data_IF_089103753237
#
_entry.id   IF_089103753237
#
_cell.length_a   1.000
_cell.length_b   1.000
_cell.length_c   1.000
_cell.angle_alpha   90.00
_cell.angle_beta   90.00
_cell.angle_gamma   90.00
#
_symmetry.space_group_name_H-M   'P 1'
#
loop_
_entity.id
_entity.type
_entity.pdbx_description
1 polymer ?
#
# COMPACT_ATOMS: atom_id res chain seq x y z
N UNK A 1 58.59 -24.18 -27.59
CA UNK A 1 58.34 -23.23 -26.67
C UNK A 1 60.12 -22.73 -26.91
N UNK A 2 60.21 -21.71 -27.85
CA UNK A 2 61.20 -21.08 -28.27
C UNK A 2 62.40 -20.24 -27.11
N UNK A 3 63.52 -20.32 -26.67
CA UNK A 3 63.91 -19.43 -25.61
C UNK A 3 63.93 -17.93 -25.63
N UNK A 4 63.32 -17.36 -26.25
CA UNK A 4 62.63 -16.03 -26.24
C UNK A 4 61.64 -16.29 -25.07
N UNK A 5 60.32 -17.12 -25.39
CA UNK A 5 59.01 -17.30 -24.77
C UNK A 5 59.25 -17.77 -23.24
N UNK A 6 61.05 -18.33 -23.25
CA UNK A 6 60.64 -18.82 -21.75
C UNK A 6 61.32 -17.32 -21.17
N UNK A 7 62.26 -16.31 -21.23
CA UNK A 7 62.90 -15.27 -20.96
C UNK A 7 62.08 -14.84 -20.81
N UNK A 8 60.64 -14.36 -21.61
CA UNK A 8 59.45 -13.55 -21.08
C UNK A 8 58.57 -13.83 -20.11
N UNK A 9 58.50 -15.27 -20.09
CA UNK A 9 57.69 -15.72 -18.85
C UNK A 9 58.59 -15.47 -17.56
N UNK A 10 60.31 -15.79 -17.47
CA UNK A 10 61.03 -15.12 -16.63
C UNK A 10 60.85 -14.35 -16.00
N UNK A 11 60.69 -12.51 -16.84
CA UNK A 11 60.36 -11.46 -16.57
C UNK A 11 59.30 -11.03 -16.25
N UNK A 12 58.51 -11.90 -16.61
CA UNK A 12 56.71 -11.63 -16.23
C UNK A 12 56.04 -12.28 -14.70
N UNK A 13 56.69 -13.54 -14.58
CA UNK A 13 56.87 -13.75 -13.31
C UNK A 13 57.85 -13.19 -12.08
N UNK A 14 59.07 -12.79 -12.32
CA UNK A 14 59.92 -11.37 -11.45
C UNK A 14 58.89 -10.50 -10.98
N UNK A 15 58.64 -9.54 -12.39
CA UNK A 15 57.50 -8.32 -11.97
C UNK A 15 56.43 -8.96 -10.78
N UNK A 16 55.39 -9.75 -11.39
CA UNK A 16 54.75 -10.47 -10.50
C UNK A 16 55.04 -10.62 -9.06
N UNK A 17 56.16 -11.24 -9.18
CA UNK A 17 56.78 -11.49 -7.38
C UNK A 17 57.85 -10.33 -6.92
N UNK A 18 58.06 -9.51 -7.43
CA UNK A 18 58.10 -8.50 -7.07
C UNK A 18 57.25 -6.59 -6.23
N UNK A 19 55.90 -7.07 -6.99
CA UNK A 19 55.19 -6.41 -6.85
C UNK A 19 54.20 -6.33 -5.25
N UNK A 20 54.44 -5.71 -4.14
CA UNK A 20 53.90 -6.16 -2.74
C UNK A 20 52.50 -6.50 -3.08
N UNK A 21 51.59 -7.34 -3.14
CA UNK A 21 50.23 -7.81 -3.07
C UNK A 21 49.27 -6.86 -2.24
N UNK A 22 49.05 -5.58 -2.85
CA UNK A 22 47.97 -5.07 -2.55
C UNK A 22 46.73 -5.22 -1.69
N UNK A 23 47.29 -5.70 -0.09
CA UNK A 23 46.12 -5.97 1.15
C UNK A 23 45.38 -5.03 0.58
N UNK A 24 43.94 -5.26 1.17
CA UNK A 24 42.63 -4.54 1.08
C UNK A 24 43.36 -3.67 2.68
N UNK A 25 42.68 -2.65 3.23
CA UNK A 25 43.10 -2.02 4.52
C UNK A 25 42.33 -2.56 5.64
N UNK A 26 42.78 -2.78 6.66
CA UNK A 26 42.46 -3.59 8.32
C UNK A 26 41.15 -3.22 8.06
N UNK A 27 40.48 -2.24 7.96
CA UNK A 27 39.03 -2.15 8.19
C UNK A 27 38.29 -2.70 6.83
N UNK A 28 38.62 -2.84 5.90
CA UNK A 28 37.79 -3.65 4.61
C UNK A 28 36.79 -3.81 4.83
N UNK A 29 37.03 -5.20 5.88
CA UNK A 29 35.58 -5.98 5.59
C UNK A 29 34.51 -5.44 6.92
N UNK A 30 34.91 -4.80 7.52
CA UNK A 30 34.09 -3.57 8.64
C UNK A 30 33.29 -2.75 8.06
N UNK A 31 34.11 -1.61 6.82
CA UNK A 31 33.31 -1.01 6.06
C UNK A 31 32.04 -1.35 5.34
N UNK A 32 33.01 -2.71 4.70
CA UNK A 32 32.39 -3.44 3.75
C UNK A 32 30.69 -3.51 4.63
N UNK A 33 31.15 -4.67 5.85
CA UNK A 33 29.71 -5.03 6.90
C UNK A 33 28.73 -3.88 7.05
N UNK A 34 29.27 -2.81 7.26
CA UNK A 34 29.14 -1.38 7.96
C UNK A 34 27.91 -1.12 6.71
N UNK A 35 28.40 -1.02 5.50
CA UNK A 35 27.42 -0.49 4.44
C UNK A 35 26.46 -1.77 3.81
N UNK A 36 26.60 -3.02 4.04
CA UNK A 36 25.53 -3.62 3.53
C UNK A 36 24.63 -3.90 4.40
N UNK A 37 24.93 -3.53 6.14
CA UNK A 37 23.97 -3.61 7.12
C UNK A 37 22.85 -2.27 6.76
N UNK A 38 23.65 -1.28 6.62
CA UNK A 38 22.68 -0.09 5.92
C UNK A 38 22.09 0.24 4.80
N UNK A 39 22.85 -0.93 3.93
CA UNK A 39 21.85 -0.94 2.42
C UNK A 39 20.47 -1.84 2.75
N UNK A 40 20.36 -2.77 3.58
CA UNK A 40 19.68 -4.03 4.13
C UNK A 40 18.90 -3.13 4.81
N UNK A 41 19.01 -2.38 5.69
CA UNK A 41 18.31 -1.53 6.79
C UNK A 41 17.14 -0.82 5.42
N UNK A 42 17.84 -0.06 4.71
CA UNK A 42 17.07 0.40 3.41
C UNK A 42 16.09 -0.15 2.91
N UNK A 43 16.79 -1.41 2.58
CA UNK A 43 15.62 -2.55 1.97
C UNK A 43 14.48 -2.68 2.95
N UNK A 44 14.71 -2.74 3.98
CA UNK A 44 13.79 -3.02 5.11
C UNK A 44 13.31 -2.05 5.24
N UNK A 45 13.17 -1.08 4.70
CA UNK A 45 11.81 0.61 4.54
C UNK A 45 10.80 -0.31 4.56
N UNK A 46 9.89 -0.89 5.59
CA UNK A 46 8.56 -1.66 5.56
C UNK A 46 7.98 -1.17 5.09
N UNK A 47 7.16 -1.58 3.78
CA UNK A 47 5.83 -1.18 3.37
C UNK A 47 5.20 -0.20 4.21
N UNK A 48 5.00 1.11 4.26
CA UNK A 48 4.45 1.80 5.20
C UNK A 48 2.58 2.05 4.74
N UNK A 49 1.61 1.51 5.15
CA UNK A 49 0.37 1.41 4.23
C UNK A 49 0.08 2.48 4.00
N UNK A 50 -0.53 2.67 3.04
CA UNK A 50 -1.21 3.30 2.50
C UNK A 50 -2.21 4.16 2.92
N UNK A 51 -2.65 3.85 3.89
CA UNK A 51 -3.69 4.04 5.10
C UNK A 51 -3.53 3.28 6.27
N UNK A 52 -3.80 4.12 7.20
CA UNK A 52 -3.39 3.42 8.36
C UNK A 52 -4.45 2.60 8.81
N UNK A 53 -4.58 1.63 10.15
CA UNK A 53 -5.57 0.49 10.25
C UNK A 53 -6.31 1.57 10.92
N UNK A 54 -6.10 2.76 11.96
CA UNK A 54 -6.95 3.46 12.22
C UNK A 54 -8.23 4.07 11.21
N UNK A 55 -7.83 4.68 9.66
CA UNK A 55 -8.69 5.45 9.02
C UNK A 55 -9.37 4.02 8.29
N UNK A 56 -9.18 2.61 8.03
CA UNK A 56 -9.84 1.63 7.91
C UNK A 56 -10.93 1.45 8.68
N UNK A 57 -10.79 1.56 10.20
CA UNK A 57 -11.80 1.53 11.22
C UNK A 57 -12.90 2.48 10.90
N UNK A 58 -12.19 3.74 10.94
CA UNK A 58 -13.06 4.90 10.51
C UNK A 58 -14.18 4.97 9.32
N UNK A 59 -13.44 4.26 8.31
CA UNK A 59 -14.20 4.24 6.83
C UNK A 59 -15.45 3.06 7.52
N UNK A 60 -15.22 2.18 7.96
CA UNK A 60 -16.53 0.94 8.73
C UNK A 60 -17.32 1.82 9.78
N UNK A 61 -16.93 2.24 10.51
CA UNK A 61 -17.26 3.22 10.98
C UNK A 61 -18.20 4.37 10.52
N UNK A 62 -18.02 4.76 9.43
CA UNK A 62 -19.00 5.40 8.60
C UNK A 62 -20.29 5.16 7.61
N UNK A 63 -19.29 3.68 7.22
CA UNK A 63 -20.67 3.16 6.41
C UNK A 63 -21.25 2.32 7.49
N UNK A 64 -21.02 1.81 8.35
CA UNK A 64 -22.21 1.92 9.53
C UNK A 64 -23.20 2.93 10.22
N UNK A 65 -22.46 3.79 9.96
CA UNK A 65 -23.33 4.85 10.51
C UNK A 65 -24.48 5.20 9.07
N UNK A 66 -23.72 4.93 8.31
CA UNK A 66 -24.96 5.21 6.80
C UNK A 66 -26.33 4.04 6.89
N UNK A 67 -25.45 2.88 6.74
CA UNK A 67 -26.74 2.04 7.24
C UNK A 67 -27.72 1.88 8.40
N UNK A 68 -27.09 2.64 9.30
CA UNK A 68 -27.88 2.69 10.51
C UNK A 68 -28.49 3.98 10.10
N UNK A 69 -28.55 4.54 9.40
CA UNK A 69 -29.22 6.28 9.16
C UNK A 69 -30.38 5.65 8.46
N UNK A 70 -30.02 5.03 7.27
CA UNK A 70 -30.55 4.92 6.11
C UNK A 70 -31.75 3.65 6.62
N UNK A 71 -31.21 2.50 7.73
CA UNK A 71 -31.98 1.34 8.19
C UNK A 71 -33.72 2.31 9.15
N UNK A 72 -32.65 3.08 9.74
CA UNK A 72 -33.84 4.21 10.68
C UNK A 72 -34.61 5.07 9.57
N UNK A 73 -34.18 5.94 9.05
CA UNK A 73 -35.05 7.03 8.63
C UNK A 73 -36.03 6.08 7.08
N UNK A 74 -35.48 4.95 6.12
CA UNK A 74 -35.86 4.45 5.57
C UNK A 74 -37.40 3.53 5.86
N UNK A 75 -37.29 3.10 7.35
CA UNK A 75 -38.62 2.65 7.65
C UNK A 75 -39.58 3.71 8.06
N UNK A 76 -40.08 3.87 6.94
CA UNK A 76 -41.52 5.10 7.10
C UNK A 76 -42.54 4.66 7.03
N UNK A 77 -42.87 3.92 8.37
CA UNK A 77 -44.16 3.86 9.34
C UNK A 77 -43.42 4.33 10.97
N UNK A 78 -44.63 4.71 11.48
CA UNK A 78 -44.78 5.39 13.04
C UNK A 78 -43.66 6.74 13.30
N UNK A 79 -44.25 7.85 12.91
CA UNK A 79 -44.78 9.09 14.03
C UNK A 79 -43.07 9.05 15.04
N UNK A 80 -42.26 9.53 15.02
CA UNK A 80 -41.33 10.32 15.39
C UNK A 80 -41.04 11.53 14.58
N UNK A 81 -41.13 12.56 15.67
CA UNK A 81 -40.78 14.36 14.92
C UNK A 81 -39.50 14.32 14.43
N UNK A 82 -39.10 13.77 13.25
CA UNK A 82 -38.13 13.22 12.29
C UNK A 82 -38.68 14.58 10.52
N UNK A 83 -39.65 14.73 10.79
CA UNK A 83 -40.70 15.41 9.39
C UNK A 83 -39.76 16.43 9.00
N UNK A 84 -39.30 17.43 10.32
CA UNK A 84 -38.88 18.68 9.87
C UNK A 84 -37.83 18.67 9.51
N UNK A 85 -36.75 18.03 10.30
CA UNK A 85 -35.45 17.89 9.46
C UNK A 85 -35.13 17.05 8.25
N UNK A 86 -36.01 16.07 7.95
CA UNK A 86 -35.61 15.23 6.51
C UNK A 86 -36.26 16.10 5.43
N UNK A 87 -37.63 17.41 5.77
CA UNK A 87 -37.88 17.90 4.88
C UNK A 87 -37.26 18.70 3.95
N UNK A 88 -36.59 19.58 4.66
CA UNK A 88 -35.14 20.81 4.62
C UNK A 88 -34.09 20.36 3.55
N UNK A 89 -33.76 18.58 4.16
CA UNK A 89 -33.00 18.34 3.42
C UNK A 89 -33.16 17.33 1.98
N UNK A 90 -34.51 16.82 2.02
CA UNK A 90 -35.03 16.62 1.05
C UNK A 90 -35.86 17.21 -0.17
N UNK A 91 -36.38 18.06 0.42
CA UNK A 91 -36.61 19.07 -0.97
C UNK A 91 -35.76 19.81 -1.50
N UNK A 92 -34.48 20.17 -0.70
CA UNK A 92 -33.13 20.76 -1.27
C UNK A 92 -32.50 19.69 -2.27
N UNK A 93 -32.55 18.42 -1.80
CA UNK A 93 -31.96 17.09 -2.81
C UNK A 93 -33.08 16.70 -3.57
N UNK A 94 -33.94 16.88 -3.62
CA UNK A 94 -35.13 16.94 -4.87
C UNK A 94 -35.34 17.62 -6.07
N UNK A 95 -35.18 18.85 -5.54
CA UNK A 95 -35.36 20.33 -6.19
C UNK A 95 -34.26 20.13 -7.35
N UNK A 96 -32.81 19.08 -7.11
CA UNK A 96 -31.32 19.36 -7.63
C UNK A 96 -31.82 17.95 -8.65
N UNK A 97 -32.50 16.66 -8.00
CA UNK A 97 -32.62 15.63 -8.82
C UNK A 97 -34.01 15.53 -8.98
N UNK A 98 -34.62 16.39 -9.50
CA UNK A 98 -35.84 16.10 -9.63
C UNK A 98 -36.46 15.83 -11.48
N UNK A 99 -35.51 15.54 -12.13
CA UNK A 99 -35.55 14.81 -13.48
C UNK A 99 -34.77 13.59 -13.75
N UNK A 100 -34.52 12.94 -12.44
CA UNK A 100 -33.84 11.48 -12.12
C UNK A 100 -34.86 10.79 -11.36
N UNK A 101 -35.65 9.59 -11.81
CA UNK A 101 -36.04 8.83 -11.48
C UNK A 101 -35.54 7.70 -10.71
N UNK A 102 -35.04 7.41 -9.45
CA UNK A 102 -33.60 6.76 -9.09
C UNK A 102 -34.92 5.63 -8.90
N UNK A 103 -34.61 4.46 -9.52
CA UNK A 103 -35.60 2.97 -9.06
C UNK A 103 -34.81 2.72 -7.62
N UNK A 104 -35.62 1.77 -6.86
CA UNK A 104 -35.05 1.07 -5.35
C UNK A 104 -33.72 0.43 -6.13
N UNK A 105 -33.60 -0.15 -6.91
CA UNK A 105 -32.53 -1.33 -7.45
C UNK A 105 -31.50 -0.57 -8.02
N UNK A 106 -31.36 0.99 -8.23
CA UNK A 106 -29.91 1.40 -7.99
C UNK A 106 -29.48 2.31 -7.20
N UNK A 107 -30.77 2.56 -6.46
CA UNK A 107 -30.48 2.80 -4.44
C UNK A 107 -29.98 1.87 -3.99
N UNK A 108 -30.33 0.67 -3.78
CA UNK A 108 -29.73 -0.37 -3.45
C UNK A 108 -28.32 -0.80 -4.05
N UNK A 109 -27.95 -0.15 -5.14
CA UNK A 109 -26.87 -0.61 -6.06
C UNK A 109 -25.78 0.70 -5.33
N UNK A 110 -26.14 1.97 -5.39
CA UNK A 110 -25.72 2.77 -4.93
C UNK A 110 -24.85 2.77 -3.44
N UNK A 111 -25.52 2.07 -2.60
CA UNK A 111 -25.29 1.40 -1.19
C UNK A 111 -24.43 0.28 -1.22
N UNK A 112 -24.24 -0.64 -2.09
CA UNK A 112 -24.02 -1.65 -1.70
C UNK A 112 -22.34 -1.95 -2.90
N UNK A 113 -22.45 -1.43 -4.04
CA UNK A 113 -21.23 -1.05 -5.06
C UNK A 113 -20.06 -0.43 -4.14
N UNK A 114 -20.01 0.52 -3.36
CA UNK A 114 -18.80 1.21 -2.72
C UNK A 114 -18.42 0.13 -1.45
N UNK A 115 -19.42 -0.60 -0.74
CA UNK A 115 -19.00 -1.62 0.46
C UNK A 115 -18.34 -2.58 -0.69
N UNK A 116 -18.75 -3.04 -1.73
CA UNK A 116 -18.35 -4.32 -1.94
C UNK A 116 -16.67 -3.80 -2.79
N UNK A 117 -16.50 -2.52 -3.07
CA UNK A 117 -14.74 -1.79 -3.69
C UNK A 117 -14.21 -1.85 -1.88
N UNK A 118 -14.92 -1.70 -1.50
CA UNK A 118 -13.76 -1.69 0.48
C UNK A 118 -13.75 -2.71 0.66
N UNK A 119 -14.06 -4.22 0.43
CA UNK A 119 -13.92 -5.46 0.63
C UNK A 119 -13.31 -6.00 -0.36
N UNK A 120 -13.32 -5.48 -1.58
CA UNK A 120 -12.35 -5.90 -2.54
C UNK A 120 -10.57 -5.42 -2.38
N UNK A 121 -10.89 -3.86 -2.34
CA UNK A 121 -9.18 -3.24 -1.55
C UNK A 121 -8.18 -3.98 -0.62
N UNK A 122 -9.25 -4.59 0.45
CA UNK A 122 -9.18 -5.26 1.58
C UNK A 122 -8.52 -6.32 1.34
N UNK A 123 -8.87 -7.19 0.22
CA UNK A 123 -8.46 -8.88 0.14
C UNK A 123 -7.61 -8.52 -0.92
N UNK A 124 -7.08 -7.23 -1.57
CA UNK A 124 -6.07 -7.50 -2.66
C UNK A 124 -5.22 -6.86 -1.75
N UNK A 125 -5.48 -5.52 -0.67
CA UNK A 125 -4.33 -5.76 0.13
C UNK A 125 -3.57 -6.88 0.98
N UNK A 126 -4.83 -7.72 1.69
CA UNK A 126 -4.10 -8.64 2.22
C UNK A 126 -3.13 -9.88 0.98
N UNK A 127 -3.85 -10.25 0.37
CA UNK A 127 -3.29 -10.88 -0.87
C UNK A 127 -1.53 -10.35 -1.40
N UNK A 128 -1.32 -9.22 -1.64
CA UNK A 128 0.11 -8.78 -1.53
C UNK A 128 0.59 -8.05 -0.51
N UNK A 129 0.18 -8.34 0.76
CA UNK A 129 0.68 -8.36 2.09
C UNK A 129 1.52 -9.69 2.11
N UNK A 130 1.14 -10.43 1.79
CA UNK A 130 1.04 -12.31 1.98
C UNK A 130 2.09 -12.15 0.83
N UNK A 131 2.43 -11.89 -0.27
CA UNK A 131 2.75 -12.48 -1.89
C UNK A 131 4.00 -11.27 -1.45
N UNK A 132 4.55 -10.17 -0.55
CA UNK A 132 5.59 -9.99 -0.65
C UNK A 132 6.11 -9.85 1.08
N UNK A 133 5.94 -10.71 1.59
CA UNK A 133 6.67 -11.05 2.81
C UNK A 133 6.76 -10.06 3.54
N UNK A 134 6.53 -9.65 4.11
CA UNK A 134 6.56 -8.28 5.11
C UNK A 134 6.42 -8.72 6.45
#
# INVERSE_FOLDING_TARGET
MTESDKNIEQLIEKMMAEEKLQSPSIDFTSKIMANIQVLEEKKLKAYKPLISKSIWISIGIAVALLVIYVSLFSVSDNDLKIDEIGKIYSDKMTATFSGIHFSKNILYAILILPIMILIQIGVLKNYFDKKYQL
#
